data_IF_083112909010
#
_entry.id   IF_083112909010
#
_cell.length_a   1.000
_cell.length_b   1.000
_cell.length_c   1.000
_cell.angle_alpha   90.00
_cell.angle_beta   90.00
_cell.angle_gamma   90.00
#
_symmetry.space_group_name_H-M   'P 1'
#
loop_
_entity.id
_entity.type
_entity.pdbx_description
1 polymer ?
#
# COMPACT_ATOMS: atom_id res chain seq x y z
N UNK A 1 -22.04 20.45 -0.99
CA UNK A 1 -21.40 20.07 -0.72
C UNK A 1 -21.22 18.64 -0.86
N UNK A 2 -19.95 18.78 -1.13
CA UNK A 2 -19.90 17.76 -1.32
C UNK A 2 -19.01 17.03 -0.98
N UNK A 3 -18.96 17.01 -0.06
CA UNK A 3 -18.15 15.92 0.59
C UNK A 3 -17.77 14.53 0.00
N UNK A 4 -18.44 14.46 -0.70
CA UNK A 4 -18.28 13.00 -1.70
C UNK A 4 -16.75 12.91 -1.57
N UNK A 5 -15.24 13.34 -1.74
CA UNK A 5 -14.61 13.00 -1.95
C UNK A 5 -14.41 12.70 -0.53
N UNK A 6 -14.16 13.77 0.37
CA UNK A 6 -13.56 13.47 1.42
C UNK A 6 -13.63 12.03 2.04
N UNK A 7 -14.96 11.98 1.73
CA UNK A 7 -15.47 10.74 2.61
C UNK A 7 -15.04 9.44 1.88
N UNK A 8 -14.56 9.42 0.53
CA UNK A 8 -14.06 8.46 0.23
C UNK A 8 -12.68 7.49 1.40
N UNK A 9 -12.79 6.42 1.59
CA UNK A 9 -11.50 5.96 2.42
C UNK A 9 -10.05 6.06 1.19
N UNK A 10 -9.30 5.88 2.06
CA UNK A 10 -7.97 6.24 1.02
C UNK A 10 -7.85 5.15 0.41
N UNK A 11 -7.86 4.21 1.01
CA UNK A 11 -8.07 2.68 -0.28
C UNK A 11 -8.94 2.86 -1.68
N UNK A 12 -9.86 3.29 -1.34
CA UNK A 12 -11.13 3.09 -2.75
C UNK A 12 -10.48 4.45 -3.50
N UNK A 13 -9.26 5.65 -2.73
CA UNK A 13 -9.14 6.68 -3.69
C UNK A 13 -7.48 6.09 -4.68
N UNK A 14 -7.27 5.14 -3.73
CA UNK A 14 -6.16 4.66 -4.60
C UNK A 14 -6.72 3.49 -5.42
N UNK A 15 -7.73 3.01 -5.55
CA UNK A 15 -8.34 1.98 -6.53
C UNK A 15 -8.68 3.21 -7.58
N UNK A 16 -9.40 4.46 -7.01
CA UNK A 16 -9.78 4.87 -8.60
C UNK A 16 -8.91 5.30 -9.05
N UNK A 17 -7.61 5.88 -8.20
CA UNK A 17 -6.35 6.32 -9.13
C UNK A 17 -5.84 5.42 -9.56
N UNK A 18 -6.05 4.29 -9.52
CA UNK A 18 -5.08 3.33 -10.23
C UNK A 18 -6.16 2.80 -11.25
N UNK A 19 -7.61 2.82 -11.11
CA UNK A 19 -8.54 2.59 -12.73
C UNK A 19 -7.69 3.73 -13.58
N UNK A 20 -7.65 4.96 -13.07
CA UNK A 20 -7.31 6.21 -13.89
C UNK A 20 -6.43 6.23 -14.45
N UNK A 21 -5.14 5.86 -13.70
CA UNK A 21 -3.73 5.71 -14.40
C UNK A 21 -3.59 4.25 -15.37
N UNK A 22 -4.35 3.13 -14.87
CA UNK A 22 -4.67 2.48 -16.30
C UNK A 22 -5.19 2.67 -17.80
N UNK A 23 -5.73 3.75 -17.38
CA UNK A 23 -6.76 4.32 -18.59
C UNK A 23 -5.73 5.13 -19.15
N UNK A 24 -4.21 5.64 -18.65
CA UNK A 24 -3.62 6.72 -18.76
C UNK A 24 -2.47 6.03 -19.58
N UNK A 25 -2.20 5.17 -18.97
CA UNK A 25 -1.50 4.26 -19.49
C UNK A 25 -0.34 4.55 -18.65
N UNK A 26 -0.10 5.52 -17.51
CA UNK A 26 0.79 5.78 -16.98
C UNK A 26 1.32 4.69 -16.15
N UNK A 27 2.85 3.95 -16.23
CA UNK A 27 3.20 3.31 -15.97
C UNK A 27 3.79 2.95 -14.31
N UNK A 28 4.17 4.56 -14.36
CA UNK A 28 4.89 4.96 -12.95
C UNK A 28 3.75 4.30 -12.12
N UNK A 29 2.53 5.27 -12.41
CA UNK A 29 1.27 5.43 -11.03
C UNK A 29 1.10 4.51 -11.11
N UNK A 30 0.80 3.52 -12.01
CA UNK A 30 0.39 2.35 -11.46
C UNK A 30 0.89 1.17 -10.74
N UNK A 31 2.65 1.51 -10.81
CA UNK A 31 3.17 0.67 -10.14
C UNK A 31 3.41 1.45 -8.58
N UNK A 32 3.03 2.28 -8.73
CA UNK A 32 3.29 2.98 -7.50
C UNK A 32 1.70 2.35 -6.85
N UNK A 33 0.58 2.91 -7.24
CA UNK A 33 -0.53 2.75 -6.47
C UNK A 33 -0.70 1.13 -6.63
N UNK A 34 -0.22 0.27 -7.33
CA UNK A 34 -0.17 -1.66 -7.51
C UNK A 34 0.51 -2.01 -6.13
N UNK A 35 1.53 -0.98 -5.70
CA UNK A 35 2.54 -1.62 -4.62
C UNK A 35 2.02 -1.12 -3.05
N UNK A 36 1.21 0.47 -3.10
CA UNK A 36 0.30 0.80 -2.37
C UNK A 36 -0.54 0.11 -1.58
N UNK A 37 -1.31 -0.39 -2.72
CA UNK A 37 -2.47 -1.59 -2.16
C UNK A 37 -2.13 -2.76 -1.69
N UNK A 38 -0.96 -3.04 -2.11
CA UNK A 38 -0.25 -4.25 -2.13
C UNK A 38 -0.11 -4.28 -0.72
N UNK A 39 0.64 -3.72 -0.06
CA UNK A 39 0.71 -2.96 1.30
C UNK A 39 0.05 -3.28 2.27
N UNK A 40 -1.07 -2.27 1.67
CA UNK A 40 -1.91 -2.46 2.79
C UNK A 40 -3.15 -3.81 2.62
N UNK A 41 -2.90 -4.41 1.70
CA UNK A 41 -3.30 -5.83 1.65
C UNK A 41 -2.80 -6.62 2.61
N UNK A 42 -1.67 -6.94 2.43
CA UNK A 42 -0.59 -7.26 3.49
C UNK A 42 -0.24 -7.34 4.78
N UNK A 43 -0.62 -5.39 4.92
CA UNK A 43 -0.99 -5.12 6.96
C UNK A 43 -2.27 -5.93 7.15
N UNK A 44 -3.06 -6.24 6.59
CA UNK A 44 -4.79 -6.31 7.02
C UNK A 44 -4.52 -7.91 7.41
N UNK A 45 -3.42 -8.61 6.74
CA UNK A 45 -3.66 -9.94 6.59
C UNK A 45 -3.03 -10.36 7.35
N UNK A 46 -2.05 -9.79 8.05
CA UNK A 46 -1.28 -10.32 8.50
C UNK A 46 -1.94 -10.41 10.15
N UNK A 47 -1.87 -12.12 10.76
CA UNK A 47 -2.71 -12.20 11.69
C UNK A 47 -1.98 -11.37 13.31
N UNK A 48 -2.95 -11.32 13.76
CA UNK A 48 -1.72 -10.63 15.34
C UNK A 48 -1.34 -11.52 16.37
N UNK A 49 -1.18 -12.28 16.29
CA UNK A 49 -0.79 -13.39 16.69
C UNK A 49 0.35 -14.19 16.19
N UNK A 50 0.09 -13.53 15.15
CA UNK A 50 1.07 -14.85 14.21
C UNK A 50 2.13 -15.07 14.69
N UNK A 51 2.36 -15.19 14.91
CA UNK A 51 3.67 -16.18 15.49
C UNK A 51 3.80 -17.37 15.60
N UNK A 52 3.03 -17.78 16.24
CA UNK A 52 3.72 -18.89 16.44
C UNK A 52 3.82 -19.67 16.06
N UNK A 53 3.46 -20.42 15.88
CA UNK A 53 3.27 -21.01 15.46
C UNK A 53 4.27 -21.59 14.16
N UNK A 54 5.22 -21.69 14.59
CA UNK A 54 6.27 -21.53 13.60
C UNK A 54 6.11 -22.94 13.84
N UNK A 55 6.81 -23.12 13.52
CA UNK A 55 6.67 -24.70 13.39
C UNK A 55 5.62 -25.38 13.21
N UNK A 56 5.41 -25.11 13.69
CA UNK A 56 4.59 -25.99 14.06
C UNK A 56 3.91 -26.14 12.17
N UNK A 57 3.59 -26.11 12.23
CA UNK A 57 3.38 -25.91 10.97
C UNK A 57 3.03 -26.01 10.32
N UNK A 58 4.31 -25.49 9.82
CA UNK A 58 5.06 -25.49 8.79
C UNK A 58 4.23 -26.42 8.29
N UNK A 59 4.76 -27.07 8.02
CA UNK A 59 4.26 -27.96 6.37
C UNK A 59 3.22 -28.44 6.46
N UNK A 60 2.35 -28.63 7.30
CA UNK A 60 1.84 -29.20 6.91
C UNK A 60 0.84 -28.40 6.50
N UNK A 61 0.14 -28.38 5.95
CA UNK A 61 -0.74 -28.57 5.02
C UNK A 61 -1.81 -28.62 5.92
N UNK A 62 -2.12 -29.27 6.47
CA UNK A 62 -2.74 -29.73 7.15
C UNK A 62 -3.26 -28.33 7.54
N UNK A 63 -2.53 -27.79 8.10
CA UNK A 63 -2.59 -26.66 8.90
C UNK A 63 -3.05 -25.44 7.68
N UNK A 64 -2.76 -25.74 6.36
CA UNK A 64 -3.10 -24.81 5.67
C UNK A 64 -4.23 -24.43 5.31
N UNK A 65 -4.55 -25.27 5.07
CA UNK A 65 -6.56 -26.13 4.85
C UNK A 65 -7.06 -24.85 6.11
N UNK A 66 -6.84 -25.64 7.16
CA UNK A 66 -7.77 -24.88 8.42
C UNK A 66 -7.25 -23.29 8.36
N UNK A 67 -5.86 -22.97 8.07
CA UNK A 67 -5.87 -21.66 8.11
C UNK A 67 -6.28 -20.88 7.06
N UNK A 68 -6.67 -21.42 5.96
CA UNK A 68 -7.83 -20.35 5.35
C UNK A 68 -8.53 -19.91 5.73
N UNK A 69 -9.86 -20.91 6.58
CA UNK A 69 -10.96 -20.23 6.90
C UNK A 69 -10.16 -19.56 8.27
N UNK A 70 -9.41 -20.06 8.92
CA UNK A 70 -8.93 -19.15 10.02
C UNK A 70 -8.30 -17.85 9.83
N UNK A 71 -7.37 -17.82 8.64
CA UNK A 71 -7.22 -16.75 8.48
C UNK A 71 -8.05 -15.23 7.88
N UNK A 72 -8.98 -16.39 7.24
CA UNK A 72 -9.70 -15.08 7.05
C UNK A 72 -10.54 -14.24 7.81
N UNK A 73 -10.95 -15.52 9.16
CA UNK A 73 -11.31 -14.83 9.95
C UNK A 73 -10.38 -13.78 11.06
N UNK A 74 -9.26 -13.98 10.74
CA UNK A 74 -8.01 -13.02 11.77
C UNK A 74 -7.95 -11.86 11.04
N UNK A 75 -8.49 -11.58 9.65
CA UNK A 75 -7.89 -10.55 9.50
C UNK A 75 -8.10 -9.04 9.82
N UNK A 76 -7.01 -8.53 10.40
CA UNK A 76 -7.05 -7.51 10.57
C UNK A 76 -7.56 -6.12 10.12
N UNK A 77 -8.84 -5.23 10.72
CA UNK A 77 -9.54 -4.61 9.83
C UNK A 77 -8.63 -3.24 10.18
N UNK A 78 -8.35 -2.68 8.98
CA UNK A 78 -7.37 -1.30 9.41
C UNK A 78 -8.11 -0.46 9.82
N UNK A 79 -7.91 0.59 10.31
CA UNK A 79 -9.12 1.82 10.48
C UNK A 79 -8.18 3.05 9.03
N UNK A 80 -8.48 4.32 9.09
CA UNK A 80 -8.10 4.89 8.19
C UNK A 80 -6.75 5.92 8.57
N UNK A 81 -6.78 6.07 9.55
CA UNK A 81 -5.55 6.35 10.26
C UNK A 81 -4.39 5.41 9.70
N UNK A 82 -4.77 4.25 9.64
CA UNK A 82 -3.42 3.36 9.81
C UNK A 82 -3.48 3.07 8.47
N UNK A 83 -4.14 3.28 7.58
CA UNK A 83 -4.72 2.88 6.30
C UNK A 83 -3.34 4.03 5.59
N UNK A 84 -3.72 5.15 6.17
CA UNK A 84 -2.85 6.02 5.59
C UNK A 84 -1.63 6.07 5.81
N UNK A 85 -1.30 5.40 7.07
CA UNK A 85 -0.04 5.28 7.78
C UNK A 85 1.07 4.70 6.89
N UNK A 86 0.15 3.66 5.99
CA UNK A 86 1.39 2.30 5.07
C UNK A 86 1.40 3.17 4.12
N UNK A 87 0.77 4.34 3.40
CA UNK A 87 0.61 5.33 2.08
C UNK A 87 2.27 5.41 2.30
N UNK A 88 1.99 6.81 3.28
CA UNK A 88 2.75 7.46 4.40
C UNK A 88 4.38 6.42 4.40
N UNK A 89 4.37 5.64 4.80
CA UNK A 89 5.68 4.98 4.50
C UNK A 89 6.10 4.54 3.21
N UNK A 90 5.41 3.88 2.07
CA UNK A 90 5.53 3.96 0.87
C UNK A 90 6.19 5.40 0.39
N UNK A 91 5.61 6.65 0.61
CA UNK A 91 6.12 7.54 0.72
C UNK A 91 7.52 7.53 0.79
N UNK A 92 8.18 7.42 2.10
CA UNK A 92 9.25 7.74 2.96
C UNK A 92 10.14 6.88 2.09
N UNK A 93 9.85 5.21 2.29
CA UNK A 93 10.56 4.43 1.25
C UNK A 93 11.22 4.89 0.37
N UNK A 94 9.96 5.16 -0.70
CA UNK A 94 10.68 6.26 -2.36
C UNK A 94 11.59 7.39 -2.09
N UNK A 95 10.97 8.19 -0.89
CA UNK A 95 12.11 9.33 -1.16
C UNK A 95 13.51 9.07 -0.54
N UNK A 96 13.39 8.19 -0.14
CA UNK A 96 15.05 7.82 0.51
C UNK A 96 16.20 6.96 0.02
N UNK A 97 14.86 6.48 -1.03
CA UNK A 97 15.35 5.24 -2.00
C UNK A 97 16.23 6.12 -2.96
N UNK A 98 15.24 7.13 -3.93
CA UNK A 98 15.82 8.37 -4.52
C UNK A 98 16.76 9.07 -4.12
N UNK A 99 17.21 9.60 -2.78
CA UNK A 99 18.04 9.68 -2.60
C UNK A 99 19.15 9.04 -2.70
N UNK A 100 19.02 7.84 -2.31
CA UNK A 100 20.18 6.73 -2.11
C UNK A 100 20.94 6.66 -4.04
N UNK A 101 19.85 6.74 -4.68
CA UNK A 101 19.89 6.64 -6.21
C UNK A 101 20.96 7.68 -6.57
N UNK A 102 20.22 8.94 -6.13
CA UNK A 102 20.91 10.25 -6.50
C UNK A 102 22.22 9.87 -6.26
N UNK A 103 23.06 9.55 -4.84
CA UNK A 103 24.26 9.55 -4.34
C UNK A 103 25.05 8.32 -5.14
N UNK A 104 24.26 7.59 -5.66
CA UNK A 104 24.97 6.25 -6.67
C UNK A 104 25.30 6.75 -8.13
N UNK A 105 24.74 8.23 -8.56
CA UNK A 105 24.63 8.55 -10.02
C UNK A 105 23.60 7.91 -10.52
N UNK A 106 22.28 8.03 -9.98
CA UNK A 106 21.68 7.10 -11.27
C UNK A 106 20.23 7.98 -11.08
N UNK A 107 20.52 9.15 -11.49
CA UNK A 107 19.54 9.89 -11.56
C UNK A 107 17.89 9.50 -11.83
N UNK A 108 17.94 9.12 -13.21
CA UNK A 108 17.15 8.63 -13.41
C UNK A 108 16.22 7.69 -12.73
N UNK A 109 16.47 6.66 -12.10
CA UNK A 109 15.76 5.59 -10.85
C UNK A 109 15.45 6.63 -9.68
N UNK A 110 16.55 7.69 -9.47
CA UNK A 110 15.41 8.87 -8.48
C UNK A 110 14.44 9.41 -8.74
N UNK A 111 14.82 9.88 -10.14
CA UNK A 111 13.32 10.61 -10.84
C UNK A 111 12.17 9.78 -10.58
N UNK A 112 12.28 8.58 -11.23
CA UNK A 112 11.23 8.07 -11.39
C UNK A 112 10.45 7.53 -9.77
N UNK A 113 11.60 7.74 -8.64
CA UNK A 113 10.90 7.06 -6.99
C UNK A 113 10.51 8.25 -6.86
N UNK A 114 10.99 9.73 -7.31
CA UNK A 114 10.16 10.77 -6.68
C UNK A 114 8.84 10.84 -7.41
N UNK A 115 8.83 10.65 -8.19
CA UNK A 115 7.11 10.81 -9.13
C UNK A 115 6.35 9.72 -8.54
N UNK A 116 7.05 8.05 -8.15
CA UNK A 116 5.74 7.41 -7.50
C UNK A 116 5.43 7.98 -5.83
N UNK A 117 6.88 8.35 -5.44
CA UNK A 117 6.32 9.14 -4.04
C UNK A 117 4.90 10.57 -4.58
N UNK A 118 5.20 10.98 -5.05
CA UNK A 118 4.43 12.23 -5.61
C UNK A 118 2.92 12.03 -6.07
N UNK A 119 2.68 10.55 -6.49
CA UNK A 119 1.97 9.74 -7.10
C UNK A 119 0.81 9.55 -6.04
N UNK A 120 1.53 8.77 -5.09
CA UNK A 120 1.15 8.29 -3.37
C UNK A 120 0.55 9.79 -2.89
N UNK A 121 1.55 10.63 -2.79
CA UNK A 121 1.58 11.98 -2.11
C UNK A 121 -0.06 12.60 -2.20
N UNK A 122 -0.30 12.83 -3.30
CA UNK A 122 -1.55 13.56 -3.86
C UNK A 122 -2.51 12.52 -3.39
N UNK A 123 -2.98 11.62 -3.83
CA UNK A 123 -3.75 10.87 -3.11
C UNK A 123 -4.19 11.40 -1.79
N UNK A 124 -3.09 10.69 -0.75
CA UNK A 124 -3.38 11.51 0.90
C UNK A 124 -3.64 12.85 0.76
N UNK A 125 -2.93 13.85 -0.08
CA UNK A 125 -3.35 15.16 0.78
C UNK A 125 -4.59 15.65 -0.33
N UNK A 126 -5.53 14.68 -1.34
CA UNK A 126 -6.44 15.25 -1.51
C UNK A 126 -7.69 15.16 -0.46
N UNK A 127 -7.33 13.77 0.40
CA UNK A 127 -8.66 13.70 1.67
C UNK A 127 -8.10 14.75 2.53
N UNK A 128 -6.98 15.75 2.72
CA UNK A 128 -6.91 17.10 3.49
C UNK A 128 -7.17 18.06 2.72
N UNK A 129 -7.25 18.25 1.66
CA UNK A 129 -7.98 19.20 0.93
C UNK A 129 -9.16 20.03 1.11
N UNK A 130 -9.03 21.63 1.49
CA UNK A 130 -10.43 21.94 1.95
C UNK A 130 -11.50 22.05 1.29
#
# INVERSE_FOLDING_TARGET
>A
MVAGVQDIPTRQRLQLALREALRARDTIAVSALRTALSAIDNASAVPVESTPAPGTGGPHFAGAVSGLGAAEAERHALTEPEVEQIVRAEVAERQAAAHDYDQAGHPDEAERLRREASVLMSVINRSEAP
#
